data_IF_376217607719
#
_entry.id   IF_376217607719
#
_cell.length_a   1.000
_cell.length_b   1.000
_cell.length_c   1.000
_cell.angle_alpha   90.00
_cell.angle_beta   90.00
_cell.angle_gamma   90.00
#
_symmetry.space_group_name_H-M   'P 1'
#
loop_
_entity.id
_entity.type
_entity.pdbx_description
1 polymer ?
#
# COMPACT_ATOMS: atom_id res chain seq x y z
N UNK A 1 6.27 10.66 37.43
CA UNK A 1 7.16 9.71 36.48
C UNK A 1 7.69 10.12 34.96
N UNK A 2 8.94 10.81 35.69
CA UNK A 2 8.94 12.04 34.30
C UNK A 2 9.57 11.42 33.02
N UNK A 3 9.85 12.18 32.15
CA UNK A 3 10.42 11.40 30.66
C UNK A 3 11.63 11.33 30.72
N UNK A 4 12.38 11.77 31.64
CA UNK A 4 13.86 11.08 32.08
C UNK A 4 14.12 9.46 32.27
N UNK A 5 12.76 9.35 32.98
CA UNK A 5 12.92 7.77 32.98
C UNK A 5 12.81 6.80 32.12
N UNK A 6 12.27 7.13 31.43
CA UNK A 6 12.06 6.98 29.71
C UNK A 6 13.47 6.63 28.85
N UNK A 7 14.09 7.45 29.00
CA UNK A 7 15.53 6.93 28.05
C UNK A 7 16.55 6.48 29.22
N UNK A 8 16.40 6.01 30.21
CA UNK A 8 17.32 5.98 30.84
C UNK A 8 17.35 4.21 30.56
N UNK A 9 15.81 3.42 30.02
CA UNK A 9 15.77 2.04 30.09
C UNK A 9 16.54 1.33 28.80
N UNK A 10 16.86 2.39 27.91
CA UNK A 10 17.73 1.86 26.72
C UNK A 10 19.01 0.77 26.83
N UNK A 11 18.30 -1.03 26.52
CA UNK A 11 19.77 -1.92 27.01
C UNK A 11 20.66 -1.30 25.74
N UNK A 12 21.59 -1.73 26.36
CA UNK A 12 23.47 -1.49 25.58
C UNK A 12 22.86 -1.82 24.06
N UNK A 13 23.21 -1.44 23.01
CA UNK A 13 22.67 -2.23 21.99
C UNK A 13 24.11 -3.16 21.23
N UNK A 14 23.85 -4.26 21.35
CA UNK A 14 25.04 -5.44 20.90
C UNK A 14 25.36 -5.29 19.55
N UNK A 15 26.21 -4.38 19.72
CA UNK A 15 27.30 -3.90 18.21
C UNK A 15 28.24 -2.37 17.79
N UNK A 16 28.76 -2.05 19.26
CA UNK A 16 29.48 -0.88 19.19
C UNK A 16 31.10 -1.50 18.14
N UNK A 17 30.87 -1.37 17.14
CA UNK A 17 32.18 -1.74 16.20
C UNK A 17 32.85 -0.54 17.00
N UNK A 18 34.23 -0.42 17.11
CA UNK A 18 35.21 0.09 17.23
C UNK A 18 35.80 1.44 16.43
N UNK A 19 34.61 2.31 16.71
CA UNK A 19 34.66 3.25 14.93
C UNK A 19 33.11 4.24 14.67
N UNK A 20 32.02 3.68 15.23
CA UNK A 20 30.62 4.67 14.89
C UNK A 20 30.27 5.91 15.90
N UNK A 21 30.67 7.46 15.03
CA UNK A 21 29.88 7.98 15.96
C UNK A 21 28.04 8.16 16.56
N UNK A 22 28.04 8.70 17.08
CA UNK A 22 26.17 8.75 17.23
C UNK A 22 25.53 8.25 15.70
N UNK A 23 24.95 7.90 16.04
CA UNK A 23 23.61 7.68 14.49
C UNK A 23 23.25 8.96 13.87
N UNK A 24 23.72 9.46 12.67
CA UNK A 24 23.07 10.84 12.17
C UNK A 24 21.56 10.37 11.93
N UNK A 25 20.85 10.68 13.07
CA UNK A 25 18.97 10.61 12.96
C UNK A 25 18.88 12.61 11.73
N UNK A 26 19.24 12.79 11.63
CA UNK A 26 19.02 14.00 10.25
C UNK A 26 18.35 13.40 9.26
N UNK A 27 16.94 14.03 8.93
CA UNK A 27 16.62 13.70 7.28
C UNK A 27 17.37 13.81 6.15
N UNK A 28 17.44 12.93 5.05
CA UNK A 28 18.14 13.05 4.30
C UNK A 28 17.51 14.41 3.19
N UNK A 29 18.27 15.38 3.11
CA UNK A 29 17.97 16.45 3.06
C UNK A 29 17.82 16.87 1.18
N UNK A 30 18.48 15.96 0.48
CA UNK A 30 18.20 15.47 -0.89
C UNK A 30 17.18 14.97 -1.23
N UNK A 31 16.88 13.53 -0.46
CA UNK A 31 15.50 13.11 -0.83
C UNK A 31 14.27 13.78 0.03
N UNK A 32 14.37 14.45 1.13
CA UNK A 32 13.52 15.52 1.33
C UNK A 32 13.30 16.41 -0.08
N UNK A 33 14.02 17.34 -0.21
CA UNK A 33 13.83 18.45 -0.81
C UNK A 33 13.45 17.82 -2.72
N UNK A 34 14.16 16.87 -3.17
CA UNK A 34 13.44 16.55 -4.23
C UNK A 34 12.06 16.11 -4.14
N UNK A 35 11.76 15.53 -3.11
CA UNK A 35 10.06 14.91 -3.00
C UNK A 35 9.53 16.48 -2.94
N UNK A 36 9.73 16.67 -1.96
CA UNK A 36 8.96 18.20 -1.71
C UNK A 36 8.87 19.08 -3.35
N UNK A 37 10.01 19.31 -3.69
CA UNK A 37 10.06 20.10 -4.97
C UNK A 37 9.10 19.48 -5.93
N UNK A 38 9.43 18.54 -6.15
CA UNK A 38 8.39 17.27 -7.70
C UNK A 38 6.74 17.40 -6.92
N UNK A 39 6.74 17.38 -5.86
CA UNK A 39 4.82 17.36 -5.48
C UNK A 39 4.54 18.82 -5.34
N UNK A 40 5.14 19.82 -5.04
CA UNK A 40 4.82 21.07 -5.13
C UNK A 40 4.41 21.80 -6.61
N UNK A 41 5.52 20.82 -7.81
CA UNK A 41 5.31 21.40 -8.89
C UNK A 41 4.30 20.96 -9.28
N UNK A 42 3.75 20.13 -9.40
CA UNK A 42 2.67 18.87 -9.67
C UNK A 42 1.47 19.94 -9.32
N UNK A 43 1.40 20.07 -7.94
CA UNK A 43 0.52 20.74 -7.63
C UNK A 43 0.05 21.85 -8.01
N UNK A 44 1.18 23.09 -8.34
CA UNK A 44 1.29 24.06 -8.71
C UNK A 44 0.64 24.19 -10.49
N UNK A 45 1.18 22.63 -10.95
CA UNK A 45 0.96 22.85 -12.18
C UNK A 45 -0.38 22.58 -12.31
N UNK A 46 -1.48 21.75 -11.59
CA UNK A 46 -2.69 21.77 -11.71
C UNK A 46 -3.67 22.66 -11.50
N UNK A 47 -3.19 23.64 -10.26
CA UNK A 47 -3.58 24.44 -9.65
C UNK A 47 -4.13 25.75 -10.95
N UNK A 48 -2.91 26.40 -11.78
CA UNK A 48 -2.51 27.26 -12.81
C UNK A 48 -3.40 26.66 -14.04
N UNK A 49 -2.90 25.41 -14.00
CA UNK A 49 -3.81 24.99 -15.62
C UNK A 49 -4.00 23.78 -15.29
N UNK A 50 -5.15 23.64 -14.99
CA UNK A 50 -6.01 22.41 -14.56
C UNK A 50 -6.73 21.79 -16.53
N UNK A 51 -6.82 22.59 -17.36
CA UNK A 51 -7.19 22.03 -18.59
C UNK A 51 -5.88 21.11 -19.38
N UNK A 52 -4.74 21.85 -18.81
CA UNK A 52 -3.47 21.42 -19.24
C UNK A 52 -3.39 19.60 -18.56
N UNK A 53 -3.57 20.16 -17.17
CA UNK A 53 -3.22 18.74 -16.59
C UNK A 53 -4.24 17.38 -16.64
N UNK A 54 -5.66 17.77 -16.66
CA UNK A 54 -6.55 16.91 -17.36
C UNK A 54 -6.23 16.33 -18.24
N UNK A 55 -5.89 17.31 -19.27
CA UNK A 55 -5.68 16.52 -20.48
C UNK A 55 -4.55 15.69 -20.93
N UNK A 56 -3.28 16.01 -20.05
CA UNK A 56 -2.00 15.42 -19.81
C UNK A 56 -2.07 14.33 -19.05
N UNK A 57 -3.04 14.02 -17.90
CA UNK A 57 -3.22 13.18 -17.00
C UNK A 57 -4.18 11.75 -17.76
N UNK A 58 -5.15 12.27 -18.23
CA UNK A 58 -6.05 11.32 -19.05
C UNK A 58 -5.26 10.92 -20.01
N UNK A 59 -4.73 11.52 -21.30
CA UNK A 59 -3.48 11.04 -22.04
C UNK A 59 -2.51 10.00 -22.21
N UNK A 60 -1.75 10.62 -20.54
CA UNK A 60 -1.37 9.50 -19.76
C UNK A 60 -1.63 7.81 -19.38
N UNK A 61 -2.39 8.40 -18.61
CA UNK A 61 -3.37 6.96 -17.97
C UNK A 61 -3.91 6.60 -19.29
N UNK A 62 -4.52 6.93 -20.23
CA UNK A 62 -4.94 6.11 -21.32
C UNK A 62 -3.74 5.34 -22.14
N UNK A 63 -2.77 5.78 -22.28
CA UNK A 63 -1.46 5.33 -22.86
C UNK A 63 -1.36 4.29 -21.69
N UNK A 64 -0.53 4.13 -20.67
CA UNK A 64 -0.56 3.05 -19.19
C UNK A 64 -1.41 2.38 -19.66
N UNK A 65 -2.19 2.61 -19.62
CA UNK A 65 -3.87 0.96 -19.38
C UNK A 65 -3.62 0.78 -21.01
N UNK A 66 -3.38 0.81 -21.95
CA UNK A 66 -3.15 0.57 -23.12
C UNK A 66 -2.31 -0.11 -23.19
N UNK A 67 -0.81 0.03 -23.23
CA UNK A 67 0.45 -0.78 -23.34
C UNK A 67 0.72 -1.74 -21.74
N UNK A 68 0.07 -1.12 -20.86
CA UNK A 68 1.11 -1.83 -19.08
C UNK A 68 0.02 -2.48 -18.24
N UNK A 69 -1.55 -2.54 -18.94
CA UNK A 69 -2.57 -2.99 -18.21
C UNK A 69 -2.34 -4.45 -17.55
N UNK A 70 -1.89 -5.38 -19.10
CA UNK A 70 -1.53 -6.94 -18.52
C UNK A 70 -0.14 -7.02 -17.57
N UNK A 71 0.50 -6.11 -17.63
CA UNK A 71 1.62 -6.23 -16.87
C UNK A 71 1.11 -6.13 -14.99
N UNK A 72 0.24 -5.12 -14.92
CA UNK A 72 -0.61 -5.04 -13.60
C UNK A 72 -1.39 -6.25 -13.70
N UNK A 73 -2.09 -6.91 -14.17
CA UNK A 73 -3.18 -8.11 -14.13
C UNK A 73 -1.82 -8.97 -13.67
N UNK A 74 -1.01 -9.35 -14.62
CA UNK A 74 0.29 -10.80 -14.60
C UNK A 74 1.03 -10.01 -12.85
N UNK A 75 1.12 -8.94 -12.58
CA UNK A 75 2.05 -8.47 -11.30
C UNK A 75 1.05 -8.84 -9.90
N UNK A 76 -0.02 -8.45 -10.25
CA UNK A 76 -1.15 -9.11 -9.08
C UNK A 76 -0.99 -10.79 -8.81
N UNK A 77 -1.02 -11.55 -9.80
CA UNK A 77 -1.46 -12.73 -9.71
C UNK A 77 0.37 -13.28 -9.38
N UNK A 78 1.41 -12.61 -9.68
CA UNK A 78 2.28 -13.16 -9.35
C UNK A 78 2.83 -12.50 -8.08
N UNK A 79 2.71 -11.80 -7.58
CA UNK A 79 3.08 -10.96 -6.33
C UNK A 79 2.12 -12.14 -5.37
N UNK A 80 0.45 -12.75 -5.49
CA UNK A 80 -0.13 -13.27 -4.83
C UNK A 80 0.34 -15.05 -4.87
N UNK A 81 0.37 -15.38 -5.61
CA UNK A 81 1.36 -16.44 -5.58
C UNK A 81 2.78 -16.92 -5.02
N UNK A 82 3.90 -15.60 -5.13
CA UNK A 82 5.19 -15.65 -4.25
C UNK A 82 4.71 -15.77 -2.72
N UNK A 83 3.51 -14.80 -2.56
CA UNK A 83 3.44 -14.80 -0.78
C UNK A 83 2.58 -16.40 -0.64
N UNK A 84 1.98 -17.02 -1.32
CA UNK A 84 1.20 -18.42 -1.32
C UNK A 84 2.44 -19.50 -1.12
N UNK A 85 3.46 -19.41 -2.40
CA UNK A 85 4.78 -20.08 -2.05
C UNK A 85 5.35 -19.68 -1.09
N UNK A 86 6.07 -18.50 -0.14
CA UNK A 86 6.95 -18.13 0.26
C UNK A 86 6.35 -18.76 1.71
N UNK A 87 4.88 -18.20 1.93
CA UNK A 87 3.90 -19.22 3.60
C UNK A 87 4.41 -20.82 3.20
N UNK A 88 4.03 -21.29 2.09
CA UNK A 88 3.83 -23.23 2.24
C UNK A 88 5.43 -23.38 2.14
N UNK A 89 6.74 -22.83 1.93
CA UNK A 89 7.61 -23.03 1.11
C UNK A 89 8.22 -23.16 2.96
N UNK A 90 9.83 -23.76 2.71
CA UNK A 90 10.37 -23.50 4.23
C UNK A 90 11.43 -22.18 4.24
N UNK A 91 10.88 -21.47 3.54
CA UNK A 91 11.33 -19.86 4.01
C UNK A 91 9.94 -18.97 4.53
N UNK A 92 8.72 -19.42 4.84
CA UNK A 92 8.05 -19.59 5.67
C UNK A 92 8.20 -19.90 7.43
N UNK A 93 8.61 -20.98 7.51
CA UNK A 93 9.53 -21.13 8.80
C UNK A 93 10.88 -20.03 9.58
N UNK A 94 11.25 -19.05 8.90
CA UNK A 94 12.04 -17.91 9.15
C UNK A 94 11.53 -16.78 9.64
N UNK A 95 12.41 -16.68 11.48
CA UNK A 95 11.78 -15.75 11.79
C UNK A 95 12.16 -14.44 11.57
N UNK A 96 11.73 -13.64 10.93
CA UNK A 96 11.88 -11.93 10.82
C UNK A 96 12.50 -11.42 11.98
N UNK A 97 13.93 -11.89 12.86
CA UNK A 97 14.48 -11.65 13.69
C UNK A 97 15.59 -12.04 14.04
N UNK A 98 16.17 -12.17 15.13
CA UNK A 98 17.64 -13.04 16.06
C UNK A 98 16.85 -14.33 16.20
N UNK A 99 17.50 -14.99 16.05
CA UNK A 99 17.16 -16.48 16.08
C UNK A 99 16.35 -17.14 17.47
N UNK A 100 16.44 -16.26 18.48
CA UNK A 100 15.96 -16.24 19.86
C UNK A 100 14.82 -15.52 19.94
N UNK A 101 14.48 -14.31 19.01
CA UNK A 101 13.66 -13.48 19.04
C UNK A 101 12.32 -14.14 19.48
N UNK A 102 11.67 -13.49 19.90
CA UNK A 102 10.02 -13.18 20.19
C UNK A 102 8.97 -12.47 20.16
N UNK A 103 7.82 -12.95 19.26
CA UNK A 103 7.17 -11.90 19.09
C UNK A 103 6.79 -10.69 19.94
N UNK A 104 7.31 -9.42 19.63
CA UNK A 104 6.78 -8.29 20.95
C UNK A 104 5.26 -8.01 21.12
N UNK A 105 4.40 -8.13 19.58
CA UNK A 105 3.09 -8.33 19.89
C UNK A 105 2.17 -9.86 20.43
N UNK A 106 1.31 -9.67 21.01
CA UNK A 106 0.89 -11.22 20.95
C UNK A 106 -0.38 -11.10 19.77
N UNK A 107 -0.43 -12.55 19.24
CA UNK A 107 -1.46 -13.19 18.17
C UNK A 107 -2.52 -12.41 17.69
N UNK A 108 -3.15 -11.93 18.27
CA UNK A 108 -4.58 -11.16 18.35
C UNK A 108 -4.30 -9.38 18.09
N UNK A 109 -3.48 -8.59 19.00
CA UNK A 109 -3.24 -7.61 19.05
C UNK A 109 -2.60 -7.33 17.44
N UNK A 110 -1.70 -8.29 17.45
CA UNK A 110 -1.00 -8.62 15.85
C UNK A 110 -2.19 -8.30 14.27
N UNK A 111 -3.20 -9.26 14.62
CA UNK A 111 -3.82 -9.87 13.45
C UNK A 111 -4.79 -7.97 13.51
N UNK A 112 -5.22 -7.39 15.03
CA UNK A 112 -5.57 -6.28 15.02
C UNK A 112 -5.15 -4.94 13.95
N UNK A 113 -3.71 -5.02 14.44
CA UNK A 113 -2.91 -4.33 13.58
C UNK A 113 -2.82 -3.91 11.47
N UNK A 114 -3.49 -5.49 11.79
CA UNK A 114 -2.96 -5.65 10.19
C UNK A 114 -4.38 -5.54 9.80
N UNK A 115 -5.46 -5.72 10.71
CA UNK A 115 -7.05 -5.13 9.51
C UNK A 115 -6.58 -3.81 10.03
N UNK A 116 -5.88 -2.99 10.76
CA UNK A 116 -6.40 -1.79 10.83
C UNK A 116 -5.31 -0.89 9.94
N UNK A 117 -4.40 -1.48 9.67
CA UNK A 117 -3.43 -1.34 8.57
C UNK A 117 -4.41 -1.08 7.08
N UNK A 118 -4.74 -2.65 6.68
CA UNK A 118 -5.40 -2.74 5.65
C UNK A 118 -7.26 -1.83 5.45
N UNK A 119 -7.89 -1.86 6.14
CA UNK A 119 -8.93 -1.14 5.95
C UNK A 119 -8.68 0.51 5.90
N UNK A 120 -8.86 0.71 4.74
CA UNK A 120 -8.59 2.29 4.35
C UNK A 120 -9.88 2.80 4.02
N UNK A 121 -9.85 4.17 3.84
CA UNK A 121 -10.89 4.66 3.26
C UNK A 121 -11.31 3.89 1.93
N UNK A 122 -10.73 3.38 1.01
CA UNK A 122 -11.69 3.27 -0.58
C UNK A 122 -12.58 2.11 -0.11
N UNK A 123 -12.30 1.81 1.33
CA UNK A 123 -13.47 0.57 1.19
C UNK A 123 -15.19 1.38 2.04
N UNK A 124 -14.89 2.68 2.18
CA UNK A 124 -16.09 3.71 2.51
C UNK A 124 -16.24 4.34 1.25
N UNK A 125 -15.41 4.06 0.33
CA UNK A 125 -16.12 4.70 -1.28
C UNK A 125 -16.54 3.56 -2.07
N UNK A 126 -15.89 2.59 -1.98
CA UNK A 126 -15.96 2.01 -3.45
C UNK A 126 -16.74 0.61 -2.58
N UNK A 127 -16.68 0.38 -1.53
CA UNK A 127 -17.93 -0.92 -0.59
C UNK A 127 -18.86 -0.56 -1.23
N UNK A 128 -19.87 -0.01 -0.95
CA UNK A 128 -20.87 0.20 -2.18
C UNK A 128 -21.45 0.87 -3.31
N UNK A 129 -19.99 1.70 -3.58
CA UNK A 129 -19.95 2.25 -4.91
C UNK A 129 -19.92 2.08 -6.18
N UNK A 130 -18.96 0.31 -5.89
CA UNK A 130 -18.55 -0.32 -7.37
C UNK A 130 -19.39 -1.39 -7.22
N UNK A 131 -19.77 -2.28 -5.96
CA UNK A 131 -21.49 -2.64 -6.19
C UNK A 131 -22.70 -2.43 -7.06
N UNK A 132 -22.93 -0.64 -6.94
CA UNK A 132 -23.69 -0.01 -7.14
C UNK A 132 -23.48 0.15 -8.81
N UNK A 133 -22.16 0.27 -9.14
CA UNK A 133 -21.51 0.78 -10.42
C UNK A 133 -21.97 -0.23 -11.44
N UNK A 134 -21.30 -2.03 -10.79
CA UNK A 134 -22.13 -2.95 -11.80
C UNK A 134 -23.38 -3.25 -11.46
N UNK A 135 -23.39 -3.04 -10.74
CA UNK A 135 -25.30 -3.40 -10.94
C UNK A 135 -26.32 -2.42 -12.34
N UNK A 136 -25.25 -1.15 -12.13
CA UNK A 136 -25.94 -0.17 -13.16
C UNK A 136 -25.32 -0.64 -14.96
N UNK A 137 -23.97 -0.72 -14.63
CA UNK A 137 -23.60 -1.25 -15.71
C UNK A 137 -22.31 -2.11 -15.53
N UNK A 138 -23.19 -3.26 -15.51
CA UNK A 138 -22.46 -4.68 -15.52
C UNK A 138 -21.30 -5.25 -16.18
N UNK A 139 -20.07 -5.79 -15.73
CA UNK A 139 -18.58 -6.16 -16.56
C UNK A 139 -19.27 -7.08 -17.75
N UNK A 140 -18.98 -6.63 -19.19
CA UNK A 140 -19.10 -7.22 -20.29
C UNK A 140 -18.86 -8.68 -20.15
N UNK A 141 -18.12 -9.39 -19.55
CA UNK A 141 -17.96 -10.55 -18.89
C UNK A 141 -19.28 -11.30 -18.28
N UNK A 142 -19.83 -10.22 -17.38
CA UNK A 142 -20.81 -11.34 -16.83
C UNK A 142 -22.35 -11.69 -17.75
N UNK A 143 -22.52 -11.07 -18.77
CA UNK A 143 -23.87 -11.45 -20.25
C UNK A 143 -24.42 -10.79 -19.34
N UNK A 144 -24.67 -10.00 -18.28
CA UNK A 144 -25.80 -9.84 -17.23
C UNK A 144 -26.40 -8.42 -18.07
N UNK A 145 -28.28 -7.92 -18.04
CA UNK A 145 -28.67 -6.87 -18.49
C UNK A 145 -28.56 -5.94 -17.35
N UNK A 146 -28.66 -4.60 -17.40
CA UNK A 146 -28.29 -3.78 -16.78
C UNK A 146 -29.56 -3.53 -15.82
N UNK A 147 -29.32 -3.77 -13.80
CA UNK A 147 -30.60 -3.22 -12.58
C UNK A 147 -31.35 -4.59 -13.20
N UNK A 148 -30.53 -5.54 -13.22
CA UNK A 148 -31.59 -7.10 -12.87
C UNK A 148 -30.91 -7.80 -12.09
N UNK A 149 -31.94 -9.11 -11.44
CA UNK A 149 -31.41 -9.85 -10.26
C UNK A 149 -29.84 -10.86 -10.90
N UNK A 150 -29.29 -10.98 -11.85
CA UNK A 150 -28.07 -11.28 -12.53
C UNK A 150 -27.20 -10.27 -12.69
N UNK A 151 -27.44 -9.33 -12.74
CA UNK A 151 -26.58 -8.19 -12.61
C UNK A 151 -26.14 -7.97 -10.95
N UNK A 152 -27.58 -8.02 -10.06
CA UNK A 152 -27.04 -7.78 -8.74
C UNK A 152 -25.87 -9.21 -8.06
N UNK A 153 -26.11 -9.99 -8.70
CA UNK A 153 -25.26 -11.34 -8.19
C UNK A 153 -24.04 -10.80 -8.68
N UNK A 154 -24.03 -10.98 -10.27
CA UNK A 154 -22.46 -10.35 -10.54
C UNK A 154 -21.51 -8.95 -10.52
N UNK A 155 -22.62 -8.35 -9.88
CA UNK A 155 -21.70 -6.85 -9.16
C UNK A 155 -20.90 -7.79 -7.37
N UNK A 156 -21.80 -8.30 -6.94
CA UNK A 156 -20.75 -8.93 -5.19
C UNK A 156 -20.15 -10.17 -5.59
N UNK A 157 -20.20 -10.74 -6.55
CA UNK A 157 -18.95 -11.99 -7.24
C UNK A 157 -17.44 -10.92 -7.33
#
# INVERSE_FOLDING_TARGET
MSAESLEQARPDAPGAGPGGGPPDDSPDRMVVTVGVAAVLAVVAWAALGKGSFDAASGSALAWVLANFAWLFVIAADVFLVLCVVLAVSRFGRIRLGADDSEPEFGNLAWIAMMFSAGMGIGLMFYGVGEPLTHYLAPPPASGAAPRTGDAARAALE
#
